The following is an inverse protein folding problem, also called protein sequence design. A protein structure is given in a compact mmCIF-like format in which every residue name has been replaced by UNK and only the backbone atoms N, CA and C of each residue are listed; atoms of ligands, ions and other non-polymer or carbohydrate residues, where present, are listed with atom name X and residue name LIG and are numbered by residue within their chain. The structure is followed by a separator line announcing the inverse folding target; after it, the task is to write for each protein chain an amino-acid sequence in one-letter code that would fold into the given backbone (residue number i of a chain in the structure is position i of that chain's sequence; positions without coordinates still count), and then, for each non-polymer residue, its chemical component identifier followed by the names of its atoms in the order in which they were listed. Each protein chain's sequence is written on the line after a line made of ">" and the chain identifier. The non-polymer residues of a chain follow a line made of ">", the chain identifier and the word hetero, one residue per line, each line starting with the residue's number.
data_IF_237270080952
#
_entry.id   IF_237270080952
#
_cell.length_a   1.000
_cell.length_b   1.000
_cell.length_c   1.000
_cell.angle_alpha   90.00
_cell.angle_beta   90.00
_cell.angle_gamma   90.00
#
_symmetry.space_group_name_H-M   'P 1'
#
loop_
_entity.id
_entity.type
_entity.pdbx_description
1 polymer ?
#
# COMPACT_ATOMS: atom_id res chain seq x y z
N UNK A 1 -5.85 -23.05 -10.68
CA UNK A 1 -5.66 -22.25 -9.58
C UNK A 1 -6.91 -22.38 -8.39
N UNK A 2 -7.61 -22.98 -8.60
CA UNK A 2 -8.69 -23.80 -7.63
C UNK A 2 -7.89 -24.60 -6.70
N UNK A 3 -6.89 -25.37 -7.27
CA UNK A 3 -6.14 -26.72 -6.36
C UNK A 3 -4.84 -25.84 -5.39
N UNK A 4 -4.31 -24.46 -6.08
CA UNK A 4 -3.38 -23.80 -5.28
C UNK A 4 -3.65 -22.86 -4.61
N UNK A 5 -5.13 -22.83 -4.63
CA UNK A 5 -5.86 -21.69 -3.44
C UNK A 5 -6.00 -22.68 -2.49
N UNK A 6 -6.17 -23.92 -2.65
CA UNK A 6 -6.38 -25.11 -1.50
C UNK A 6 -5.29 -25.79 -0.69
N UNK A 7 -4.57 -25.49 -1.54
CA UNK A 7 -2.69 -25.69 -1.17
C UNK A 7 -2.52 -24.94 -0.36
N UNK A 8 -2.93 -23.18 -0.92
CA UNK A 8 -2.62 -21.95 0.21
C UNK A 8 -3.10 -22.66 1.94
N UNK A 9 -4.60 -22.63 1.64
CA UNK A 9 -5.29 -22.70 2.89
C UNK A 9 -4.68 -23.81 3.58
N UNK A 10 -4.64 -25.39 3.21
CA UNK A 10 -3.87 -25.82 3.83
C UNK A 10 -2.68 -25.82 4.41
N UNK A 11 -1.75 -25.08 3.64
CA UNK A 11 -0.17 -24.73 4.28
C UNK A 11 -0.87 -24.09 5.41
N UNK A 12 -1.46 -22.80 5.22
CA UNK A 12 -2.04 -21.94 6.89
C UNK A 12 -2.55 -22.59 7.37
N UNK A 13 -3.39 -23.29 7.55
CA UNK A 13 -3.88 -24.52 8.43
C UNK A 13 -2.87 -24.99 9.50
N UNK A 14 -1.88 -25.70 8.75
CA UNK A 14 -0.69 -26.40 9.15
C UNK A 14 0.30 -25.37 9.75
N UNK A 15 0.40 -24.34 9.30
CA UNK A 15 1.48 -23.23 10.37
C UNK A 15 0.27 -23.04 11.70
N UNK A 16 -0.79 -22.94 11.44
CA UNK A 16 -1.70 -21.94 12.90
C UNK A 16 -1.31 -23.52 14.00
N UNK A 17 -1.48 -24.44 13.13
CA UNK A 17 -1.58 -26.16 14.22
C UNK A 17 -0.17 -25.78 14.43
N UNK A 18 0.90 -25.75 14.12
CA UNK A 18 2.55 -25.86 14.42
C UNK A 18 2.58 -24.70 15.12
N UNK A 19 2.20 -23.52 14.91
CA UNK A 19 2.27 -22.59 15.89
C UNK A 19 1.47 -22.79 17.03
N UNK A 20 0.36 -23.37 17.06
CA UNK A 20 -0.40 -23.68 18.46
C UNK A 20 0.90 -24.82 19.49
N UNK A 21 1.51 -25.69 18.21
CA UNK A 21 2.11 -26.99 19.14
C UNK A 21 3.48 -26.03 19.76
N UNK A 22 3.97 -25.30 19.18
CA UNK A 22 5.32 -24.40 19.65
C UNK A 22 4.77 -22.96 20.66
N UNK A 23 3.66 -22.97 20.63
CA UNK A 23 2.96 -22.15 21.76
C UNK A 23 3.84 -22.23 23.28
N UNK A 24 5.02 -20.90 23.58
CA UNK A 24 5.45 -20.89 24.67
C UNK A 24 5.16 -19.80 25.75
N UNK A 25 3.56 -19.86 25.43
CA UNK A 25 2.81 -18.78 26.81
C UNK A 25 3.19 -17.30 25.82
N UNK A 26 4.47 -17.07 25.14
CA UNK A 26 4.55 -15.77 24.77
C UNK A 26 4.04 -14.98 23.66
N UNK A 27 2.98 -15.16 22.94
CA UNK A 27 1.97 -14.93 22.11
C UNK A 27 3.07 -14.75 20.58
N UNK A 28 4.08 -14.72 20.71
CA UNK A 28 4.84 -14.09 19.60
C UNK A 28 4.74 -15.01 18.41
N UNK A 29 4.06 -14.47 17.63
CA UNK A 29 3.43 -15.06 15.94
C UNK A 29 3.81 -15.09 15.00
N UNK A 30 4.64 -13.61 15.11
CA UNK A 30 6.01 -13.53 13.88
C UNK A 30 7.14 -14.16 13.59
N UNK A 31 7.68 -15.24 13.75
CA UNK A 31 8.24 -16.26 13.06
C UNK A 31 7.54 -16.98 12.44
N UNK A 32 6.29 -17.17 12.55
CA UNK A 32 5.31 -18.16 11.65
C UNK A 32 4.78 -17.77 10.59
N UNK A 33 4.51 -16.07 10.01
CA UNK A 33 4.43 -14.69 9.09
C UNK A 33 5.61 -15.31 8.68
N UNK A 34 7.10 -15.18 9.23
CA UNK A 34 8.11 -15.44 8.08
C UNK A 34 8.18 -16.52 7.62
N UNK A 35 8.00 -17.06 8.52
CA UNK A 35 7.77 -19.07 7.94
C UNK A 35 7.05 -19.14 6.68
N UNK A 36 5.71 -18.70 6.86
CA UNK A 36 4.67 -18.71 5.68
C UNK A 36 5.42 -17.81 4.36
N UNK A 37 6.30 -16.42 4.93
CA UNK A 37 6.41 -15.47 3.71
C UNK A 37 7.62 -16.46 3.08
N UNK A 38 8.50 -17.55 3.60
CA UNK A 38 9.44 -17.96 3.00
C UNK A 38 9.00 -19.37 2.23
N UNK A 39 8.30 -20.20 2.83
CA UNK A 39 7.18 -21.42 2.24
C UNK A 39 6.30 -21.16 0.99
N UNK A 40 5.57 -19.74 1.25
CA UNK A 40 4.95 -19.26 -0.11
C UNK A 40 5.93 -18.77 -1.51
N UNK A 41 7.00 -18.13 -0.84
CA UNK A 41 8.03 -17.27 -1.73
C UNK A 41 8.45 -18.53 -3.01
N UNK A 42 9.10 -19.52 -2.26
CA UNK A 42 9.95 -20.81 -2.64
C UNK A 42 8.63 -21.64 -3.85
N UNK A 43 7.52 -21.58 -2.95
CA UNK A 43 6.37 -22.62 -4.01
C UNK A 43 6.05 -21.21 -5.19
N UNK A 44 5.54 -20.36 -4.64
CA UNK A 44 5.39 -19.48 -5.56
C UNK A 44 6.49 -19.03 -6.78
N UNK A 45 7.41 -19.04 -6.75
CA UNK A 45 8.53 -19.07 -7.67
C UNK A 45 8.57 -20.45 -8.26
N UNK A 46 8.59 -21.58 -7.49
CA UNK A 46 8.47 -22.78 -8.30
C UNK A 46 7.58 -23.18 -9.15
N UNK A 47 6.20 -23.10 -8.59
CA UNK A 47 5.26 -23.00 -9.04
C UNK A 47 5.07 -22.42 -10.73
N UNK A 48 5.66 -20.66 -10.32
CA UNK A 48 5.39 -19.46 -11.18
C UNK A 48 4.08 -19.27 -11.16
N UNK A 49 3.66 -19.00 -9.97
CA UNK A 49 2.23 -18.76 -9.07
C UNK A 49 1.90 -17.22 -8.91
N UNK A 50 1.56 -16.60 -9.28
CA UNK A 50 1.25 -15.44 -8.81
C UNK A 50 0.47 -14.61 -7.36
N UNK A 51 -0.51 -15.97 -7.53
CA UNK A 51 -1.40 -16.14 -5.98
C UNK A 51 -0.54 -16.68 -5.07
N UNK A 52 0.11 -17.53 -5.19
CA UNK A 52 1.50 -18.06 -4.10
C UNK A 52 2.10 -16.72 -3.59
N UNK A 53 2.79 -16.35 -4.68
CA UNK A 53 3.26 -15.10 -4.44
C UNK A 53 2.85 -13.56 -3.95
N UNK A 54 1.58 -13.33 -4.14
CA UNK A 54 0.99 -12.49 -3.13
C UNK A 54 0.54 -12.99 -1.67
N UNK A 55 0.73 -14.19 -1.59
CA UNK A 55 0.55 -14.75 -0.01
C UNK A 55 2.12 -14.56 0.45
N UNK A 56 2.71 -14.78 -0.53
CA UNK A 56 4.23 -14.57 0.50
C UNK A 56 4.60 -13.04 0.89
N UNK A 57 4.28 -12.09 0.07
CA UNK A 57 4.27 -10.47 0.33
C UNK A 57 3.32 -10.22 1.73
N UNK A 58 2.02 -10.74 1.49
CA UNK A 58 0.83 -10.61 2.66
C UNK A 58 1.66 -10.94 3.88
N UNK A 59 2.36 -12.40 3.96
CA UNK A 59 2.89 -12.56 5.20
C UNK A 59 3.73 -12.01 5.37
N UNK A 60 5.02 -11.63 4.44
CA UNK A 60 6.12 -10.71 4.89
C UNK A 60 5.63 -9.74 5.38
N UNK A 61 4.67 -8.70 5.09
CA UNK A 61 3.98 -7.78 5.56
C UNK A 61 3.26 -7.67 6.79
N UNK A 62 2.73 -8.79 7.09
CA UNK A 62 2.37 -9.47 8.54
C UNK A 62 3.29 -9.45 9.21
N UNK A 63 4.81 -9.90 8.67
CA UNK A 63 5.50 -10.31 9.75
C UNK A 63 6.18 -8.73 10.10
N UNK A 64 6.61 -8.26 9.22
CA UNK A 64 7.03 -7.14 9.26
C UNK A 64 6.45 -5.57 10.30
N UNK A 65 4.76 -6.24 10.35
CA UNK A 65 3.89 -5.55 11.20
C UNK A 65 3.97 -5.97 12.42
N UNK A 66 4.12 -7.25 12.94
CA UNK A 66 4.00 -7.86 13.70
C UNK A 66 5.08 -7.76 14.57
N UNK A 67 6.48 -8.29 13.84
CA UNK A 67 7.91 -8.52 14.66
C UNK A 67 8.21 -6.66 15.11
N UNK A 68 7.94 -5.96 14.24
CA UNK A 68 8.19 -4.49 14.51
C UNK A 68 7.16 -3.97 15.78
N UNK A 69 5.73 -4.72 16.07
CA UNK A 69 4.99 -4.65 17.03
C UNK A 69 5.85 -5.05 17.89
N UNK A 70 6.29 -6.06 18.44
CA UNK A 70 6.93 -7.04 19.20
C UNK A 70 7.68 -6.10 20.33
N UNK A 71 9.01 -5.68 19.29
CA UNK A 71 9.68 -5.59 19.35
C UNK A 71 9.70 -3.86 20.07
N UNK A 72 8.33 -2.98 19.85
CA UNK A 72 8.33 -1.67 19.98
C UNK A 72 7.44 -2.13 21.92
N UNK A 73 7.24 -3.11 22.01
CA UNK A 73 6.11 -3.54 23.15
C UNK A 73 5.04 -3.31 22.87
N UNK A 74 4.33 -3.52 21.81
CA UNK A 74 3.56 -3.09 21.31
C UNK A 74 3.29 -1.41 21.37
N UNK A 75 3.93 -0.75 21.12
CA UNK A 75 4.38 0.69 21.71
C UNK A 75 3.97 1.41 20.70
N UNK A 76 3.79 2.73 20.54
CA UNK A 76 3.35 3.42 18.84
C UNK A 76 4.46 3.78 17.97
N UNK A 77 6.09 3.47 18.96
CA UNK A 77 7.14 4.20 17.49
C UNK A 77 7.74 2.16 17.92
N UNK A 78 8.65 2.34 17.18
CA UNK A 78 9.65 1.55 16.49
C UNK A 78 10.92 2.62 15.73
N UNK A 79 12.19 2.78 16.38
CA UNK A 79 12.91 3.56 15.67
C UNK A 79 12.33 5.35 15.40
N UNK A 80 11.30 5.24 16.16
CA UNK A 80 11.04 6.90 15.87
C UNK A 80 9.89 6.68 14.53
N UNK A 81 9.53 5.69 13.83
CA UNK A 81 8.00 5.46 13.56
C UNK A 81 7.28 4.90 13.67
N UNK A 82 5.82 5.24 13.77
CA UNK A 82 5.12 4.89 14.08
C UNK A 82 4.17 3.61 12.75
N UNK A 83 3.21 2.78 13.16
CA UNK A 83 2.97 1.84 11.88
C UNK A 83 3.00 2.44 10.58
N UNK A 84 1.85 3.48 10.36
CA UNK A 84 1.50 4.06 8.68
C UNK A 84 3.43 4.20 8.09
N UNK A 85 4.00 5.09 8.63
CA UNK A 85 5.70 5.38 8.35
C UNK A 85 6.23 4.14 8.11
N UNK A 86 6.58 3.12 9.07
CA UNK A 86 6.78 1.70 8.65
C UNK A 86 6.56 0.85 7.59
N UNK A 87 5.77 1.26 6.88
CA UNK A 87 4.74 0.79 5.84
C UNK A 87 5.26 1.53 4.53
N UNK A 88 5.09 2.83 4.83
CA UNK A 88 6.34 3.67 3.49
C UNK A 88 7.14 2.67 3.45
N UNK A 89 8.16 2.73 4.46
CA UNK A 89 9.04 2.13 4.14
C UNK A 89 9.54 0.84 3.25
N UNK A 90 8.45 -0.01 3.79
CA UNK A 90 7.87 -1.68 3.43
C UNK A 90 7.22 -1.40 1.97
N UNK A 91 6.23 -0.45 0.93
CA UNK A 91 6.30 -0.59 0.24
C UNK A 91 7.32 0.34 -0.76
N UNK A 92 7.93 0.91 -0.48
CA UNK A 92 8.88 1.74 -0.95
C UNK A 92 10.39 0.20 -1.42
N UNK A 93 10.54 -0.21 -0.60
CA UNK A 93 11.41 -1.93 -0.70
C UNK A 93 10.77 -2.08 -1.51
N UNK A 94 9.06 -2.66 -1.40
CA UNK A 94 9.00 -3.73 -2.74
C UNK A 94 8.76 -2.94 -4.05
N UNK A 95 8.69 -1.54 -4.07
CA UNK A 95 8.95 -1.09 -5.51
C UNK A 95 10.29 -1.37 -6.10
N UNK A 96 11.25 -1.04 -5.28
CA UNK A 96 12.75 -1.26 -5.26
C UNK A 96 12.89 -2.50 -5.96
N UNK A 97 12.15 -4.08 -5.11
CA UNK A 97 12.32 -4.86 -5.07
C UNK A 97 11.90 -5.43 -6.54
N UNK A 98 10.53 -4.92 -6.97
CA UNK A 98 9.60 -4.96 -8.38
C UNK A 98 10.62 -4.55 -8.92
N UNK A 99 11.78 -3.39 -9.14
CA UNK A 99 12.52 -2.83 -10.47
C UNK A 99 13.86 -3.71 -10.73
N UNK A 100 14.30 -4.34 -9.25
CA UNK A 100 15.11 -5.36 -9.44
C UNK A 100 15.05 -6.88 -10.33
N UNK A 101 13.68 -7.12 -9.71
CA UNK A 101 12.96 -8.53 -10.34
C UNK A 101 12.94 -8.04 -11.87
N UNK A 102 12.11 -7.05 -12.43
CA UNK A 102 12.29 -6.98 -13.86
C UNK A 102 12.97 -6.91 -14.48
N UNK A 103 14.70 -6.34 -13.91
CA UNK A 103 15.97 -6.86 -14.96
C UNK A 103 16.26 -7.79 -14.57
N UNK A 104 15.60 -8.99 -13.91
CA UNK A 104 15.93 -10.81 -14.45
C UNK A 104 14.79 -11.18 -14.93
N UNK A 105 14.78 -12.02 -15.74
CA UNK A 105 13.99 -13.35 -16.93
C UNK A 105 13.30 -14.33 -16.35
N UNK A 106 14.01 -14.61 -14.89
CA UNK A 106 13.80 -15.81 -14.12
C UNK A 106 12.50 -15.12 -13.16
N UNK A 107 12.45 -13.78 -12.77
CA UNK A 107 11.66 -13.40 -11.90
C UNK A 107 11.18 -12.40 -12.33
N UNK A 108 10.58 -11.91 -13.88
CA UNK A 108 10.00 -11.08 -14.30
C UNK A 108 8.24 -11.07 -14.19
N UNK A 109 8.10 -12.03 -13.80
CA UNK A 109 6.63 -12.85 -13.25
C UNK A 109 5.71 -12.21 -12.72
N UNK A 110 7.03 -12.01 -11.70
CA UNK A 110 6.85 -12.13 -10.13
C UNK A 110 6.55 -10.43 -9.76
N UNK A 111 7.68 -9.86 -11.14
CA UNK A 111 7.35 -8.05 -10.75
C UNK A 111 6.02 -7.36 -10.79
N UNK A 112 4.66 -7.92 -11.55
CA UNK A 112 4.17 -6.75 -11.48
C UNK A 112 3.22 -7.05 -9.84
N UNK A 113 3.05 -8.36 -9.81
CA UNK A 113 2.76 -8.55 -8.73
C UNK A 113 2.96 -7.69 -7.37
N UNK A 114 4.40 -8.08 -7.25
CA UNK A 114 5.43 -7.13 -6.14
C UNK A 114 5.13 -5.79 -6.62
N UNK A 115 4.95 -5.20 -7.40
CA UNK A 115 4.65 -3.78 -7.88
C UNK A 115 3.76 -3.26 -7.20
N UNK A 116 2.37 -4.02 -7.60
CA UNK A 116 1.30 -3.57 -6.96
C UNK A 116 1.16 -3.99 -5.69
N UNK A 117 1.54 -4.54 -5.08
CA UNK A 117 1.54 -4.71 -3.31
C UNK A 117 2.42 -3.42 -3.06
N UNK A 118 3.33 -3.15 -3.47
CA UNK A 118 4.24 -2.28 -3.10
C UNK A 118 3.98 -0.83 -3.18
N UNK A 119 3.17 -0.16 -4.05
CA UNK A 119 2.43 0.28 -4.40
C UNK A 119 1.40 0.80 -3.55
N UNK A 120 0.39 0.03 -3.54
CA UNK A 120 -0.65 -0.24 -2.21
C UNK A 120 -0.38 -0.21 -0.78
N UNK A 121 1.07 -0.63 -0.35
CA UNK A 121 1.49 -0.70 1.00
C UNK A 121 1.67 1.14 0.69
N UNK A 122 2.58 1.70 -0.52
CA UNK A 122 2.97 2.95 -0.24
C UNK A 122 2.11 3.81 0.44
N UNK A 123 1.28 3.88 -0.66
CA UNK A 123 -0.24 4.72 -1.12
C UNK A 123 -1.00 4.85 0.10
N UNK A 124 -1.41 3.53 0.78
CA UNK A 124 -2.23 3.54 1.98
C UNK A 124 -1.81 4.52 2.96
N UNK A 125 -0.32 4.03 3.15
CA UNK A 125 0.57 4.49 4.49
C UNK A 125 0.59 5.74 4.06
N UNK A 126 1.43 6.21 3.06
CA UNK A 126 1.12 7.66 3.01
C UNK A 126 -0.05 8.65 3.23
N UNK A 127 -1.58 7.99 3.07
CA UNK A 127 -2.69 8.57 3.19
C UNK A 127 -2.54 8.59 4.95
N UNK A 128 -2.62 7.63 5.17
CA UNK A 128 -2.76 7.68 6.54
C UNK A 128 -1.78 8.14 7.48
N UNK A 129 -0.37 8.38 7.04
CA UNK A 129 0.30 9.22 7.31
C UNK A 129 0.07 10.97 7.64
N UNK A 130 -0.88 11.23 5.80
CA UNK A 130 -1.33 12.31 5.47
C UNK A 130 -2.47 12.70 6.89
N UNK A 131 -3.20 11.74 6.94
CA UNK A 131 -4.05 11.91 7.82
C UNK A 131 -3.86 12.09 9.87
N UNK A 132 -3.27 10.97 10.11
CA UNK A 132 -2.58 10.91 11.07
C UNK A 132 -1.24 11.17 11.93
N UNK A 133 -0.14 11.94 10.84
CA UNK A 133 1.28 12.20 10.98
C UNK A 133 1.85 10.99 11.69
N UNK A 134 3.34 11.40 11.58
CA UNK A 134 3.77 10.59 12.45
C UNK A 134 3.60 10.60 14.52
N UNK A 135 2.44 10.80 14.64
CA UNK A 135 1.93 10.42 16.38
C UNK A 135 1.63 9.39 16.82
N UNK A 136 2.28 8.96 18.35
CA UNK A 136 2.19 7.90 18.48
C UNK A 136 1.05 7.50 19.67
N UNK A 137 0.43 8.56 20.15
CA UNK A 137 -1.02 8.35 20.39
C UNK A 137 -2.00 9.25 20.17
N UNK A 138 -2.95 8.98 20.14
CA UNK A 138 -4.21 9.94 20.25
C UNK A 138 -4.38 11.37 20.75
N UNK A 139 -4.02 11.60 22.47
CA UNK A 139 -3.68 12.82 22.45
C UNK A 139 -3.22 13.84 22.03
N UNK A 140 -2.12 13.24 21.73
CA UNK A 140 -0.89 14.11 21.11
C UNK A 140 -1.43 14.43 19.74
N UNK A 141 -2.01 13.49 19.02
CA UNK A 141 -2.65 13.58 17.76
C UNK A 141 -3.46 15.18 17.15
N UNK A 142 -4.79 14.64 18.44
CA UNK A 142 -6.02 15.20 18.26
C UNK A 142 -5.90 16.85 19.12
N UNK A 143 -4.39 16.86 19.51
CA UNK A 143 -4.22 18.55 19.97
C UNK A 143 -2.97 19.02 19.27
N UNK A 144 -2.51 18.15 18.16
CA UNK A 144 -2.32 18.68 17.22
C UNK A 144 -2.49 19.66 15.87
N UNK A 145 -2.19 20.65 15.45
CA UNK A 145 -2.61 21.64 14.20
C UNK A 145 -2.59 20.73 12.91
N UNK A 146 -4.16 21.34 12.41
CA UNK A 146 -3.73 20.51 10.77
C UNK A 146 -2.54 21.02 9.90
N UNK A 147 -2.20 22.30 10.48
CA UNK A 147 -1.15 22.60 9.18
C UNK A 147 0.25 21.39 9.94
N UNK A 148 0.50 20.96 10.86
CA UNK A 148 1.20 20.02 10.88
C UNK A 148 1.18 19.19 10.36
N UNK A 149 0.31 18.84 9.71
CA UNK A 149 0.28 17.42 8.62
C UNK A 149 0.07 17.96 7.31
N UNK A 150 0.02 19.00 7.07
CA UNK A 150 0.28 19.39 5.54
C UNK A 150 1.31 18.83 5.05
N UNK A 151 2.61 19.20 5.98
CA UNK A 151 3.77 18.05 5.34
C UNK A 151 3.56 16.66 4.44
N UNK A 152 2.97 15.99 5.46
CA UNK A 152 2.78 14.18 4.91
C UNK A 152 1.98 14.60 4.16
N UNK A 153 0.79 15.43 3.51
CA UNK A 153 -0.13 15.58 2.35
C UNK A 153 0.65 15.86 1.41
N UNK A 154 1.88 17.09 1.33
CA UNK A 154 2.94 17.23 0.42
C UNK A 154 2.77 16.12 -0.07
N UNK A 155 4.20 15.10 0.74
CA UNK A 155 4.91 14.81 0.06
C UNK A 155 3.71 12.82 -0.36
N UNK A 156 2.44 12.94 0.20
CA UNK A 156 1.36 11.68 -0.58
C UNK A 156 1.32 12.46 -1.94
N UNK A 157 1.13 14.03 -2.28
CA UNK A 157 0.57 14.29 -3.26
C UNK A 157 2.20 14.16 -4.58
N UNK A 158 3.39 14.34 -3.84
CA UNK A 158 4.61 14.71 -4.77
C UNK A 158 4.21 13.40 -5.16
N UNK A 159 4.76 11.89 -4.30
CA UNK A 159 4.91 10.37 -4.73
C UNK A 159 3.23 10.45 -5.24
N UNK A 160 2.45 10.47 -5.51
CA UNK A 160 1.11 10.37 -6.60
C UNK A 160 1.77 11.08 -7.77
N UNK A 161 2.02 12.28 -8.20
CA UNK A 161 2.27 13.02 -9.22
C UNK A 161 3.54 12.27 -9.76
N UNK A 162 4.75 11.90 -8.84
CA UNK A 162 6.27 11.16 -9.30
C UNK A 162 5.53 9.77 -10.19
N UNK A 163 4.74 8.99 -9.43
CA UNK A 163 3.88 7.54 -10.05
C UNK A 163 3.51 7.73 -11.07
N UNK A 164 3.04 8.61 -11.57
CA UNK A 164 2.07 9.80 -12.82
C UNK A 164 2.57 9.95 -14.12
N UNK A 165 4.22 10.53 -13.81
CA UNK A 165 5.38 10.91 -14.58
C UNK A 165 6.19 9.64 -14.64
N UNK A 166 5.93 8.67 -13.99
CA UNK A 166 6.79 7.56 -14.12
C UNK A 166 6.04 6.84 -15.03
N UNK A 167 4.49 6.24 -14.46
CA UNK A 167 3.73 4.95 -15.02
C UNK A 167 3.41 5.85 -16.69
N UNK A 168 3.48 7.15 -17.24
CA UNK A 168 3.66 7.80 -18.19
C UNK A 168 4.85 7.87 -19.14
N UNK A 169 5.84 7.90 -18.67
CA UNK A 169 7.07 7.87 -19.05
C UNK A 169 7.68 6.19 -19.64
N UNK A 170 7.24 4.82 -18.67
CA UNK A 170 7.81 3.92 -19.28
C UNK A 170 6.07 3.52 -19.88
N UNK A 171 5.35 3.73 -20.03
CA UNK A 171 4.03 3.16 -20.87
C UNK A 171 3.63 2.00 -19.21
N UNK A 172 3.69 2.22 -18.32
CA UNK A 172 3.02 1.46 -17.36
C UNK A 172 1.55 2.07 -16.59
N UNK A 173 1.00 1.54 -17.10
CA UNK A 173 -0.44 2.09 -16.41
C UNK A 173 -0.87 1.37 -15.04
N UNK A 174 -0.28 0.57 -14.39
CA UNK A 174 -0.56 0.34 -13.44
C UNK A 174 0.05 1.47 -12.47
N UNK A 175 0.90 1.77 -12.86
CA UNK A 175 1.97 2.39 -11.76
C UNK A 175 1.02 4.23 -11.98
N UNK A 176 0.74 4.52 -13.25
CA UNK A 176 -0.41 5.59 -13.41
C UNK A 176 -1.39 5.94 -13.20
N UNK A 177 -1.99 4.60 -12.73
CA UNK A 177 -3.27 4.09 -12.25
C UNK A 177 -3.16 4.77 -10.78
N UNK A 178 -2.46 4.01 -10.19
CA UNK A 178 -1.95 3.99 -8.79
C UNK A 178 -1.63 5.68 -8.83
N UNK A 179 -1.36 6.01 -9.48
CA UNK A 179 -0.59 7.81 -9.13
C UNK A 179 -2.23 8.51 -9.05
N UNK A 180 -2.90 8.13 -10.35
CA UNK A 180 -4.28 8.81 -10.45
C UNK A 180 -5.00 8.71 -9.10
N UNK A 181 -5.54 7.78 -8.92
CA UNK A 181 -6.18 7.75 -8.19
C UNK A 181 -5.78 7.64 -6.63
N UNK A 182 -4.58 7.92 -5.77
CA UNK A 182 -4.26 8.03 -4.68
C UNK A 182 -4.09 9.70 -4.55
N UNK A 183 -3.78 10.71 -5.99
CA UNK A 183 -3.76 12.25 -5.74
C UNK A 183 -5.16 12.15 -5.88
N UNK A 184 -6.18 11.63 -6.22
CA UNK A 184 -7.41 12.12 -5.95
C UNK A 184 -7.82 12.15 -4.71
N UNK A 185 -7.63 10.52 -3.54
CA UNK A 185 -7.85 10.45 -2.22
C UNK A 185 -7.26 11.53 -1.46
N UNK A 186 -6.12 11.84 -1.56
CA UNK A 186 -5.18 12.70 -1.75
C UNK A 186 -6.22 14.47 -1.12
N UNK A 187 -6.42 14.62 -2.28
CA UNK A 187 -7.40 15.81 -3.13
C UNK A 187 -8.62 15.88 -2.14
N UNK A 188 -9.22 14.81 -1.95
CA UNK A 188 -10.78 14.74 -1.11
C UNK A 188 -10.40 14.87 -0.13
N UNK A 189 -9.32 13.98 0.71
CA UNK A 189 -9.16 14.25 2.23
C UNK A 189 -8.79 15.62 2.61
N UNK A 190 -8.29 16.28 2.09
CA UNK A 190 -7.96 17.86 2.40
C UNK A 190 -9.34 18.64 1.71
N UNK A 191 -9.90 18.15 0.90
CA UNK A 191 -11.40 19.04 1.00
C UNK A 191 -12.17 18.24 1.91
N UNK A 192 -12.29 17.36 2.30
CA UNK A 192 -12.86 17.40 3.68
C UNK A 192 -12.30 17.86 4.90
N UNK A 193 -11.04 17.85 5.22
CA UNK A 193 -10.72 18.29 6.32
C UNK A 193 -10.84 19.74 6.61
N UNK A 194 -10.35 20.61 5.26
CA UNK A 194 -10.52 21.81 5.28
C UNK A 194 -12.00 22.31 5.09
N UNK A 195 -12.78 21.83 4.48
CA UNK A 195 -14.27 22.31 4.08
C UNK A 195 -15.11 21.74 4.96
N UNK A 196 -15.33 21.20 5.60
CA UNK A 196 -16.51 20.39 6.49
C UNK A 196 -16.79 21.02 6.94
N UNK A 197 -16.49 21.82 8.14
CA UNK A 197 -16.86 22.97 9.46
C UNK A 197 -16.95 24.38 8.35
N UNK A 198 -16.37 24.60 7.74
CA UNK A 198 -16.13 25.99 6.94
C UNK A 198 -17.45 26.41 5.71
N UNK A 199 -17.89 25.24 5.44
CA UNK A 199 -19.06 25.70 4.27
C UNK A 199 -20.16 24.88 4.86
N UNK A 200 -21.92 25.09 4.88
CA UNK A 200 -22.95 24.76 4.50
C UNK A 200 -23.05 23.27 4.15
N UNK A 201 -23.52 22.65 4.54
CA UNK A 201 -23.68 21.47 4.40
C UNK A 201 -23.74 20.80 3.13
N UNK A 202 -24.97 21.48 2.47
CA UNK A 202 -25.14 21.81 1.12
C UNK A 202 -24.43 22.25 0.04
N UNK A 203 -23.78 22.71 0.69
CA UNK A 203 -22.92 23.11 -0.28
C UNK A 203 -21.41 22.59 -1.07
N UNK A 204 -21.54 21.98 0.46
CA UNK A 204 -20.03 21.32 0.52
C UNK A 204 -20.73 19.66 -0.04
N UNK A 205 -21.77 19.10 -0.28
CA UNK A 205 -21.96 17.92 -0.84
C UNK A 205 -22.12 18.53 -2.13
N UNK A 206 -22.82 19.59 -2.72
CA UNK A 206 -23.07 19.67 -4.34
C UNK A 206 -21.49 20.05 -4.82
N UNK A 207 -20.75 20.19 -4.67
CA UNK A 207 -19.46 20.91 -4.83
C UNK A 207 -18.77 19.32 -4.83
N UNK A 208 -18.57 18.72 -4.07
CA UNK A 208 -18.49 17.26 -3.91
C UNK A 208 -19.41 16.05 -4.84
N UNK A 209 -20.75 16.55 -5.08
CA UNK A 209 -21.18 15.48 -6.41
C UNK A 209 -20.89 16.39 -7.67
N UNK A 210 -20.48 17.59 -8.00
CA UNK A 210 -20.18 18.16 -9.20
C UNK A 210 -18.83 17.99 -9.60
N UNK A 211 -18.10 17.31 -8.40
CA UNK A 211 -16.30 17.08 -9.05
C UNK A 211 -16.17 15.58 -9.56
N UNK A 212 -16.68 14.98 -8.62
CA UNK A 212 -17.15 13.46 -9.20
C UNK A 212 -18.40 13.04 -10.54
N UNK A 213 -18.88 13.83 -10.63
CA UNK A 213 -19.30 13.93 -12.01
C UNK A 213 -18.71 14.65 -13.12
N UNK A 214 -17.87 15.64 -12.81
CA UNK A 214 -16.56 15.75 -14.37
C UNK A 214 -15.72 14.60 -13.95
N UNK A 215 -14.99 14.23 -13.10
CA UNK A 215 -14.33 13.04 -12.86
C UNK A 215 -15.19 12.00 -13.98
N UNK A 216 -16.07 11.91 -13.59
CA UNK A 216 -16.75 11.04 -14.23
C UNK A 216 -17.00 10.75 -15.41
N UNK A 217 -17.07 12.06 -15.80
CA UNK A 217 -17.47 12.49 -16.94
C UNK A 217 -15.89 12.32 -18.20
N UNK A 218 -15.22 13.12 -17.50
CA UNK A 218 -13.67 12.97 -18.14
C UNK A 218 -13.09 11.50 -17.95
N UNK A 219 -13.92 10.57 -17.02
CA UNK A 219 -12.36 9.46 -16.82
C UNK A 219 -11.55 8.76 -17.32
N UNK A 220 -12.74 8.69 -19.07
CA UNK A 220 -12.15 7.63 -20.11
C UNK A 220 -10.43 8.48 -20.59
N UNK A 221 -10.42 10.24 -20.78
CA UNK A 221 -9.73 10.75 -20.90
C UNK A 221 -8.65 10.84 -20.38
N UNK A 222 -9.25 10.83 -18.70
CA UNK A 222 -7.67 10.94 -17.72
C UNK A 222 -7.30 9.56 -17.89
N UNK A 223 -7.87 8.26 -17.86
CA UNK A 223 -7.49 7.34 -18.03
C UNK A 223 -6.60 6.53 -19.20
N UNK A 224 -6.93 7.72 -20.07
CA UNK A 224 -6.35 7.30 -21.60
C UNK A 224 -4.81 7.94 -21.92
N UNK A 225 -4.59 8.82 -21.00
CA UNK A 225 -3.79 10.07 -20.88
C UNK A 225 -2.21 9.34 -21.10
N UNK A 226 -1.98 9.45 -22.38
CA UNK A 226 -0.42 8.80 -22.93
C UNK A 226 -0.66 7.86 -23.80
N UNK A 227 -1.89 7.17 -24.09
CA UNK A 227 -2.28 6.25 -24.75
C UNK A 227 -2.22 6.70 -26.65
N UNK A 228 -1.92 7.70 -26.56
CA UNK A 228 -2.40 8.31 -27.98
C UNK A 228 -0.95 8.21 -28.34
N UNK A 229 -0.33 8.39 -27.69
CA UNK A 229 1.42 8.86 -28.57
C UNK A 229 1.95 7.71 -29.15
N UNK A 230 1.25 6.21 -29.46
CA UNK A 230 1.97 5.45 -30.12
C UNK A 230 0.96 4.56 -31.30
N UNK A 231 -0.19 5.51 -31.66
CA UNK A 231 -0.95 5.20 -32.65
C UNK A 231 -0.44 5.84 -33.98
N UNK A 232 0.85 6.85 -33.87
CA UNK A 232 1.11 7.70 -34.99
C UNK A 232 2.12 6.99 -35.52
N UNK A 233 2.88 6.02 -35.87
CA UNK A 233 3.95 5.40 -36.40
C UNK A 233 4.03 4.05 -37.94
#
# INVERSE_FOLDING_TARGET
>A
EAVLFLGVVATAAALAELGAALDDGSGRVSGLFLLAAVLYAGLGYLWQSKLIWLFALLSLGSYMGTETGYLSGWGAYYLGMNFPMRFVLFGGVLIAAAAGMARTVRLEFLTRTTLVVGLLNLFIALWLMSIFGNYGDVDSWYNARQIEFFHWSLLFALAAIAAIYHGLRTDNPTTRGFGLTFLFINLYTRYFEFFWDAAPKAVFFVILAASFWALGHKAETIWNLGRDRHGDT
#
